data_IF_794717225536
#
_entry.id   IF_794717225536
#
_cell.length_a   1.000
_cell.length_b   1.000
_cell.length_c   1.000
_cell.angle_alpha   90.00
_cell.angle_beta   90.00
_cell.angle_gamma   90.00
#
_symmetry.space_group_name_H-M   'P 1'
#
loop_
_entity.id
_entity.type
_entity.pdbx_description
1 polymer ?
#
# COMPACT_ATOMS: atom_id res chain seq x y z
N UNK A 1 18.01 -38.96 18.85
CA UNK A 1 17.61 -38.40 18.30
C UNK A 1 16.25 -37.79 18.63
N UNK A 2 15.34 -36.67 18.81
CA UNK A 2 14.72 -36.11 19.19
C UNK A 2 13.82 -35.70 17.92
N UNK A 3 12.57 -35.91 17.43
CA UNK A 3 11.65 -35.47 17.11
C UNK A 3 11.42 -34.62 16.86
N UNK A 4 11.31 -33.96 14.95
CA UNK A 4 11.34 -32.51 14.83
C UNK A 4 9.49 -32.76 14.77
N UNK A 5 8.28 -32.64 15.39
CA UNK A 5 7.15 -31.58 15.40
C UNK A 5 7.11 -30.77 14.34
N UNK A 6 6.37 -30.95 12.97
CA UNK A 6 5.77 -29.69 12.40
C UNK A 6 5.39 -28.66 13.08
N UNK A 7 6.12 -27.32 13.17
CA UNK A 7 5.18 -25.97 13.80
C UNK A 7 3.88 -26.23 12.17
N UNK A 8 2.32 -26.55 13.51
CA UNK A 8 0.94 -26.57 12.33
C UNK A 8 0.90 -24.86 12.38
N UNK A 9 0.98 -24.16 11.12
CA UNK A 9 0.47 -22.72 10.52
C UNK A 9 -0.77 -22.82 11.18
N UNK A 10 -1.28 -21.14 11.55
CA UNK A 10 -2.53 -20.74 12.14
C UNK A 10 -3.88 -20.96 11.58
N UNK A 11 -4.57 -21.68 11.79
CA UNK A 11 -5.60 -21.83 11.49
C UNK A 11 -6.81 -21.37 10.86
N UNK A 12 -6.33 -20.29 11.10
CA UNK A 12 -7.49 -19.32 11.27
C UNK A 12 -7.70 -18.91 9.37
N UNK A 13 -7.11 -19.15 8.54
CA UNK A 13 -7.71 -18.86 7.11
C UNK A 13 -8.49 -20.10 6.28
N UNK A 14 -9.50 -20.49 6.99
CA UNK A 14 -10.27 -21.37 6.25
C UNK A 14 -11.80 -19.99 6.68
N UNK A 15 -12.25 -19.97 5.74
CA UNK A 15 -13.63 -19.19 5.64
C UNK A 15 -14.34 -20.01 4.67
N UNK A 16 -15.91 -20.19 5.29
CA UNK A 16 -16.87 -21.12 4.53
C UNK A 16 -17.33 -20.20 3.77
N UNK A 17 -17.36 -21.11 2.50
CA UNK A 17 -17.85 -20.52 0.73
C UNK A 17 -19.30 -21.10 0.98
N UNK A 18 -19.72 -19.72 1.39
CA UNK A 18 -21.34 -19.49 0.59
C UNK A 18 -21.53 -19.64 -0.84
N UNK A 19 -21.85 -20.55 -1.74
CA UNK A 19 -22.02 -20.27 -2.83
C UNK A 19 -22.99 -19.53 -3.57
N UNK A 20 -22.32 -18.33 -3.71
CA UNK A 20 -23.54 -16.66 -4.83
C UNK A 20 -22.66 -17.07 -5.72
N UNK A 21 -23.77 -17.18 -7.03
CA UNK A 21 -23.84 -17.28 -8.33
C UNK A 21 -22.60 -16.39 -9.30
N UNK A 22 -21.65 -16.06 -8.68
CA UNK A 22 -20.18 -15.92 -9.69
C UNK A 22 -18.69 -15.70 -8.91
N UNK A 23 -18.53 -16.67 -8.39
CA UNK A 23 -17.33 -16.86 -7.68
C UNK A 23 -16.21 -17.67 -8.86
N UNK A 24 -14.87 -17.09 -8.40
CA UNK A 24 -13.70 -17.73 -9.25
C UNK A 24 -14.03 -18.80 -8.55
N UNK A 25 -13.38 -20.10 -8.78
CA UNK A 25 -12.90 -21.12 -8.31
C UNK A 25 -11.71 -20.68 -7.31
N UNK A 26 -12.01 -21.30 -5.49
CA UNK A 26 -11.26 -20.71 -4.70
C UNK A 26 -9.36 -21.62 -5.30
N UNK A 27 -9.25 -22.37 -5.88
CA UNK A 27 -8.33 -22.76 -6.37
C UNK A 27 -7.17 -21.74 -7.30
N UNK A 28 -8.04 -21.37 -8.08
CA UNK A 28 -7.61 -19.91 -8.70
C UNK A 28 -7.21 -18.98 -8.27
N UNK A 29 -8.39 -18.47 -7.43
CA UNK A 29 -7.67 -17.06 -6.08
C UNK A 29 -6.30 -17.58 -5.41
N UNK A 30 -6.12 -18.77 -4.70
CA UNK A 30 -4.97 -19.40 -3.81
C UNK A 30 -3.78 -19.70 -4.73
N UNK A 31 -4.05 -19.87 -6.11
CA UNK A 31 -2.99 -20.01 -7.13
C UNK A 31 -2.29 -18.63 -7.42
N UNK A 32 -3.32 -17.59 -7.56
CA UNK A 32 -3.01 -16.18 -7.59
C UNK A 32 -2.42 -15.43 -6.84
N UNK A 33 -2.64 -15.56 -5.53
CA UNK A 33 -2.23 -15.28 -4.53
C UNK A 33 -0.61 -15.56 -4.07
N UNK A 34 -0.59 -16.97 -4.08
CA UNK A 34 0.58 -17.38 -4.10
C UNK A 34 1.26 -16.70 -4.98
N UNK A 35 1.19 -16.57 -6.10
CA UNK A 35 2.19 -16.29 -7.42
C UNK A 35 2.67 -14.51 -6.87
N UNK A 36 1.66 -13.99 -6.60
CA UNK A 36 1.58 -12.74 -5.58
C UNK A 36 2.15 -12.41 -4.75
N UNK A 37 2.46 -13.49 -3.68
CA UNK A 37 3.63 -13.02 -2.97
C UNK A 37 5.27 -13.66 -2.88
N UNK A 38 5.22 -14.12 -4.25
CA UNK A 38 6.65 -14.68 -4.47
C UNK A 38 6.90 -13.27 -5.87
N UNK A 39 6.17 -12.27 -5.77
CA UNK A 39 5.97 -10.89 -6.40
C UNK A 39 6.40 -11.56 -7.97
N UNK A 40 5.26 -12.69 -8.30
CA UNK A 40 5.42 -13.03 -10.09
C UNK A 40 3.69 -13.04 -9.91
N UNK A 41 3.65 -12.40 -11.53
CA UNK A 41 2.22 -12.45 -12.24
C UNK A 41 1.81 -13.77 -13.05
N UNK A 42 1.06 -13.49 -13.92
CA UNK A 42 0.02 -14.68 -14.45
C UNK A 42 1.14 -15.02 -15.77
N UNK A 43 1.79 -14.48 -16.61
CA UNK A 43 3.08 -15.61 -16.94
C UNK A 43 3.86 -16.11 -16.10
N UNK A 44 4.22 -16.32 -15.09
CA UNK A 44 4.86 -17.14 -14.27
C UNK A 44 3.90 -18.61 -13.88
N UNK A 45 2.56 -17.79 -13.86
CA UNK A 45 1.28 -19.08 -13.47
C UNK A 45 1.49 -19.98 -14.61
N UNK A 46 1.47 -19.42 -16.31
CA UNK A 46 1.49 -19.95 -17.05
C UNK A 46 2.81 -21.12 -17.29
N UNK A 47 3.18 -20.52 -17.05
CA UNK A 47 5.06 -21.57 -16.83
C UNK A 47 4.71 -22.30 -16.17
N UNK A 48 4.37 -22.29 -15.05
CA UNK A 48 4.26 -23.44 -13.80
C UNK A 48 3.40 -24.33 -14.06
N UNK A 49 2.34 -23.74 -14.82
CA UNK A 49 1.12 -24.78 -14.93
C UNK A 49 1.72 -25.54 -16.51
N UNK A 50 2.22 -25.25 -17.43
CA UNK A 50 3.32 -26.01 -18.14
C UNK A 50 4.13 -26.95 -17.31
N UNK A 51 4.90 -26.29 -17.06
CA UNK A 51 6.02 -27.70 -15.80
C UNK A 51 5.09 -28.83 -15.71
N UNK A 52 3.94 -28.44 -14.94
CA UNK A 52 3.32 -29.53 -14.09
C UNK A 52 1.83 -30.18 -15.01
N UNK A 53 2.05 -30.06 -16.40
CA UNK A 53 1.46 -30.46 -17.13
C UNK A 53 -0.09 -30.31 -16.88
N UNK A 54 -0.77 -28.79 -16.19
CA UNK A 54 -1.74 -28.45 -16.25
C UNK A 54 -2.18 -27.27 -17.03
N UNK A 55 -3.26 -27.10 -17.27
CA UNK A 55 -4.12 -26.01 -17.88
C UNK A 55 -4.59 -24.54 -17.06
N UNK A 56 -3.61 -23.39 -17.81
CA UNK A 56 -3.70 -22.20 -16.77
C UNK A 56 -4.90 -21.99 -16.81
N UNK A 57 -5.71 -21.13 -15.92
CA UNK A 57 -6.87 -20.33 -16.05
C UNK A 57 -6.66 -19.36 -17.02
N UNK A 58 -7.68 -18.43 -17.47
CA UNK A 58 -7.38 -17.48 -18.64
C UNK A 58 -6.88 -16.03 -17.59
N UNK A 59 -6.14 -15.23 -18.55
CA UNK A 59 -6.06 -14.21 -18.19
C UNK A 59 -6.68 -13.50 -17.51
N UNK A 60 -8.11 -13.23 -17.77
CA UNK A 60 -9.25 -12.35 -17.70
C UNK A 60 -9.68 -13.07 -16.03
N UNK A 61 -9.69 -14.72 -15.99
CA UNK A 61 -9.63 -14.80 -14.44
C UNK A 61 -8.51 -14.81 -13.56
N UNK A 62 -7.43 -14.53 -13.93
CA UNK A 62 -6.49 -13.76 -12.97
C UNK A 62 -6.77 -12.48 -12.40
N UNK A 63 -7.14 -11.73 -13.95
CA UNK A 63 -7.25 -10.24 -13.62
C UNK A 63 -8.47 -10.12 -12.11
N UNK A 64 -9.93 -11.02 -12.42
CA UNK A 64 -10.60 -10.71 -11.22
C UNK A 64 -9.88 -11.38 -9.92
N UNK A 65 -9.12 -12.50 -9.88
CA UNK A 65 -8.04 -12.97 -8.80
C UNK A 65 -8.39 -11.83 -8.15
N UNK A 66 -7.01 -11.08 -8.62
CA UNK A 66 -6.32 -9.86 -8.46
C UNK A 66 -7.05 -8.66 -8.01
N UNK A 67 -8.31 -8.38 -8.51
CA UNK A 67 -9.13 -7.55 -7.97
C UNK A 67 -9.71 -8.20 -6.27
N UNK A 68 -10.30 -9.40 -6.61
CA UNK A 68 -10.37 -9.65 -5.76
C UNK A 68 -10.06 -9.79 -4.49
N UNK A 69 -8.20 -9.97 -4.20
CA UNK A 69 -7.47 -9.89 -3.43
C UNK A 69 -7.04 -8.30 -2.60
N UNK A 70 -7.40 -7.66 -4.02
CA UNK A 70 -6.98 -6.26 -3.74
C UNK A 70 -7.85 -5.62 -2.90
N UNK A 71 -9.51 -6.11 -2.75
CA UNK A 71 -10.10 -5.76 -2.08
C UNK A 71 -9.82 -6.17 -0.93
N UNK A 72 -9.88 -7.57 -0.79
CA UNK A 72 -10.13 -8.54 0.35
C UNK A 72 -8.76 -7.70 1.33
N UNK A 73 -7.05 -7.67 1.13
CA UNK A 73 -6.17 -6.91 1.75
C UNK A 73 -6.80 -5.45 1.98
N UNK A 74 -7.51 -4.56 0.91
CA UNK A 74 -7.63 -2.94 1.23
C UNK A 74 -8.71 -3.16 2.84
N UNK A 75 -9.69 -4.37 3.11
CA UNK A 75 -10.65 -4.43 4.15
C UNK A 75 -9.32 -4.79 5.35
N UNK A 76 -9.05 -5.91 5.05
CA UNK A 76 -8.09 -6.59 6.17
C UNK A 76 -7.34 -4.82 6.98
N UNK A 77 -6.43 -4.21 6.04
CA UNK A 77 -5.39 -3.27 6.06
C UNK A 77 -6.04 -2.02 7.04
N UNK A 78 -7.60 -1.58 7.03
CA UNK A 78 -8.55 -1.00 7.00
C UNK A 78 -8.98 -1.49 8.81
N UNK A 79 -9.55 -2.41 8.74
CA UNK A 79 -9.26 -3.54 9.96
C UNK A 79 -8.75 -3.46 10.94
N UNK A 80 -7.21 -3.87 10.36
CA UNK A 80 -5.84 -3.80 11.39
C UNK A 80 -5.43 -2.23 11.62
N UNK A 81 -5.92 -1.38 11.04
CA UNK A 81 -4.90 0.20 11.48
C UNK A 81 -6.12 0.68 12.09
N UNK A 82 -7.57 0.58 12.14
CA UNK A 82 -8.55 0.75 13.41
C UNK A 82 -8.05 0.16 14.54
N UNK A 83 -7.94 -1.11 14.38
CA UNK A 83 -7.23 -1.37 16.14
C UNK A 83 -5.84 -1.10 16.51
N UNK A 84 -4.71 -1.26 15.66
CA UNK A 84 -3.57 -0.19 15.99
C UNK A 84 -3.76 1.37 16.43
N UNK A 85 -4.85 1.92 15.86
CA UNK A 85 -4.98 3.27 16.04
C UNK A 85 -5.67 3.50 17.87
N UNK A 86 -6.19 2.46 17.97
CA UNK A 86 -7.22 1.70 19.28
C UNK A 86 -5.61 2.00 20.52
N UNK A 87 -4.92 1.16 19.95
CA UNK A 87 -3.56 0.36 20.78
C UNK A 87 -2.94 1.44 20.98
N UNK A 88 -2.36 2.42 20.21
CA UNK A 88 -1.58 3.72 20.19
C UNK A 88 -2.81 4.59 21.21
N UNK A 89 -3.55 4.76 20.81
CA UNK A 89 -3.72 6.14 21.81
C UNK A 89 -4.44 5.29 22.91
N UNK A 90 -4.45 4.55 23.83
CA UNK A 90 -4.63 3.79 24.87
C UNK A 90 -2.74 3.68 25.20
N UNK A 91 -1.79 3.66 24.65
CA UNK A 91 -0.87 3.73 25.17
C UNK A 91 -0.15 4.78 25.36
N UNK A 92 -1.03 6.11 25.02
CA UNK A 92 -0.50 7.42 25.07
C UNK A 92 -2.06 7.98 26.29
N UNK A 93 -2.28 7.22 26.76
CA UNK A 93 -2.95 7.40 27.98
C UNK A 93 -4.59 8.73 27.43
N UNK A 94 -4.59 8.63 26.14
CA UNK A 94 -5.49 9.75 25.54
C UNK A 94 -6.99 9.35 26.16
N UNK A 95 -7.50 10.51 26.12
CA UNK A 95 -9.11 10.59 27.06
C UNK A 95 -9.46 10.57 25.43
N UNK A 96 -10.97 10.23 25.92
CA UNK A 96 -11.90 9.76 24.92
C UNK A 96 -12.85 10.88 23.75
N UNK A 97 -12.74 11.98 24.78
CA UNK A 97 -12.87 13.42 24.39
C UNK A 97 -12.46 14.15 23.76
N UNK A 98 -10.38 13.94 23.73
CA UNK A 98 -9.60 14.35 22.63
C UNK A 98 -9.72 13.90 21.49
N UNK A 99 -9.89 14.60 20.55
CA UNK A 99 -10.35 14.33 19.31
C UNK A 99 -8.81 13.92 18.50
N UNK A 100 -7.83 14.95 18.90
CA UNK A 100 -6.57 14.35 18.17
C UNK A 100 -5.77 14.42 19.51
N UNK A 101 -4.26 13.24 18.99
CA UNK A 101 -3.62 13.18 20.07
C UNK A 101 -2.67 13.47 19.35
N UNK A 102 -1.24 14.37 20.31
CA UNK A 102 0.33 14.02 19.38
C UNK A 102 0.65 12.88 19.92
N UNK A 103 1.93 12.74 18.71
CA UNK A 103 2.34 11.29 18.98
C UNK A 103 3.54 12.19 18.44
N UNK A 104 4.61 10.80 18.80
CA UNK A 104 6.15 11.15 18.07
C UNK A 104 6.17 9.98 17.58
N UNK A 105 6.49 10.17 16.35
CA UNK A 105 6.28 9.01 15.21
C UNK A 105 8.16 8.72 14.34
N UNK A 106 8.10 7.67 14.12
CA UNK A 106 9.08 7.47 12.90
C UNK A 106 8.84 7.44 11.40
N UNK A 107 9.52 7.90 10.29
CA UNK A 107 8.69 8.20 9.00
C UNK A 107 10.11 7.51 8.21
N UNK A 108 9.56 6.67 7.20
CA UNK A 108 10.66 6.16 6.34
C UNK A 108 9.96 5.86 5.21
N UNK A 109 10.70 5.64 3.93
CA UNK A 109 10.35 5.25 2.52
C UNK A 109 11.07 4.13 2.20
N UNK A 110 10.30 3.26 1.48
CA UNK A 110 11.16 2.08 0.81
C UNK A 110 11.15 2.18 -1.11
N UNK A 111 11.99 1.37 -1.29
CA UNK A 111 11.20 1.17 -2.85
C UNK A 111 11.35 0.32 -3.85
N UNK A 112 10.69 0.17 -4.33
CA UNK A 112 10.34 -0.97 -5.12
C UNK A 112 11.84 -1.71 -5.58
N UNK A 113 12.78 -0.96 -6.19
CA UNK A 113 13.77 -1.29 -6.96
C UNK A 113 15.44 -0.14 -5.84
N UNK A 114 16.21 -0.66 -5.95
CA UNK A 114 17.19 0.23 -5.59
C UNK A 114 18.19 1.17 -6.30
N UNK A 115 18.25 2.11 -5.87
CA UNK A 115 18.57 3.31 -6.31
C UNK A 115 17.75 4.50 -7.00
N UNK A 116 17.89 5.07 -7.62
CA UNK A 116 17.21 6.77 -7.87
C UNK A 116 16.22 6.65 -8.99
N UNK A 117 15.77 5.51 -9.64
CA UNK A 117 15.14 4.87 -10.71
C UNK A 117 13.72 4.13 -10.16
N UNK A 118 13.28 4.03 -9.02
CA UNK A 118 12.39 3.34 -8.64
C UNK A 118 10.84 3.83 -9.15
N UNK A 119 9.99 3.21 -9.62
CA UNK A 119 8.36 4.09 -10.09
C UNK A 119 7.68 3.40 -9.07
N UNK A 120 7.84 3.00 -8.18
CA UNK A 120 7.09 2.72 -6.95
C UNK A 120 7.90 2.72 -5.24
N UNK A 121 7.39 3.75 -4.44
CA UNK A 121 7.45 3.47 -3.45
C UNK A 121 6.76 3.63 -2.73
N UNK A 122 7.01 3.16 -1.04
CA UNK A 122 5.59 3.08 0.12
C UNK A 122 6.77 3.94 0.87
N UNK A 123 5.72 4.78 1.61
CA UNK A 123 6.24 5.69 2.66
C UNK A 123 5.67 5.05 3.84
N UNK A 124 5.92 5.05 5.54
CA UNK A 124 5.29 4.52 6.67
C UNK A 124 5.88 5.62 7.72
N UNK A 125 4.78 5.54 8.55
CA UNK A 125 4.18 6.53 9.80
C UNK A 125 4.93 4.98 10.44
N UNK A 126 5.63 5.11 11.48
CA UNK A 126 5.64 4.24 12.70
C UNK A 126 5.25 5.01 13.95
N UNK A 127 4.48 4.81 15.11
CA UNK A 127 4.61 5.41 16.51
C UNK A 127 5.86 5.00 17.39
N UNK A 128 6.20 6.04 17.96
CA UNK A 128 7.71 5.58 18.67
C UNK A 128 7.60 4.57 20.11
N UNK A 129 6.18 4.95 20.54
CA UNK A 129 5.90 4.13 21.68
C UNK A 129 5.47 2.59 21.67
N UNK A 130 4.66 2.64 20.40
CA UNK A 130 3.93 1.16 20.54
C UNK A 130 5.00 0.25 19.37
N UNK A 131 5.42 1.00 18.37
CA UNK A 131 6.70 0.35 16.97
C UNK A 131 5.20 0.49 16.17
N UNK A 132 3.98 0.83 16.03
CA UNK A 132 3.03 0.15 15.11
C UNK A 132 2.84 0.69 13.90
N UNK A 133 2.83 0.39 12.91
CA UNK A 133 2.83 1.38 11.44
C UNK A 133 1.24 1.85 11.44
N UNK A 134 1.06 2.65 11.67
CA UNK A 134 0.12 3.61 11.93
C UNK A 134 -0.85 4.40 10.78
N UNK A 135 -0.03 4.27 9.74
CA UNK A 135 -0.67 5.55 8.55
C UNK A 135 0.50 4.89 7.33
N UNK A 136 0.41 4.89 6.33
CA UNK A 136 1.19 4.71 4.84
C UNK A 136 0.70 5.20 3.51
N UNK A 137 1.52 5.15 2.80
CA UNK A 137 1.28 5.72 1.43
C UNK A 137 2.23 5.35 0.57
N UNK A 138 1.44 4.91 -0.31
CA UNK A 138 2.20 4.13 -1.86
C UNK A 138 2.07 4.96 -2.94
N UNK A 139 3.44 5.55 -3.48
CA UNK A 139 3.59 6.34 -4.80
C UNK A 139 4.41 5.63 -5.47
N UNK A 140 3.53 6.17 -6.63
CA UNK A 140 3.68 5.23 -8.08
C UNK A 140 3.85 6.18 -8.77
N UNK A 141 4.79 5.98 -10.36
CA UNK A 141 4.57 6.67 -11.24
C UNK A 141 4.21 6.49 -13.00
N UNK A 142 4.16 5.04 -12.37
CA UNK A 142 3.59 4.02 -13.38
C UNK A 142 2.53 3.31 -13.48
N UNK A 143 1.37 3.96 -14.62
CA UNK A 143 0.40 2.44 -14.50
C UNK A 143 0.26 2.31 -15.86
N UNK A 144 0.20 0.71 -15.24
CA UNK A 144 0.53 -0.42 -16.42
C UNK A 144 -0.44 -0.44 -17.58
N UNK A 145 -2.06 0.07 -17.40
CA UNK A 145 -2.65 0.21 -18.36
C UNK A 145 -2.34 1.26 -19.35
N UNK A 146 -2.12 2.32 -18.30
CA UNK A 146 -1.52 3.25 -19.45
C UNK A 146 -0.53 3.15 -20.33
N UNK A 147 0.82 2.21 -19.75
CA UNK A 147 2.00 1.94 -20.40
C UNK A 147 1.62 1.45 -21.86
N UNK A 148 0.73 0.30 -21.61
CA UNK A 148 0.08 -0.80 -22.74
C UNK A 148 -0.56 0.50 -23.75
N UNK A 149 -1.58 1.28 -23.42
CA UNK A 149 -2.42 2.26 -24.25
C UNK A 149 -1.79 2.83 -24.72
N UNK A 150 -0.68 3.46 -24.19
CA UNK A 150 0.27 4.28 -25.07
C UNK A 150 1.00 4.09 -26.14
N UNK A 151 1.09 2.76 -26.01
CA UNK A 151 2.16 2.08 -26.83
C UNK A 151 1.25 1.55 -27.91
N UNK A 152 -0.28 0.94 -27.68
CA UNK A 152 -1.21 0.32 -28.80
C UNK A 152 -1.40 1.57 -29.57
N UNK A 153 -2.08 2.68 -29.07
CA UNK A 153 -2.92 3.75 -29.79
C UNK A 153 -2.29 4.93 -30.02
N UNK A 154 -1.01 5.26 -29.73
CA UNK A 154 0.26 5.96 -29.62
C UNK A 154 -0.54 7.12 -28.26
N UNK A 155 1.05 7.65 -27.63
CA UNK A 155 0.44 8.77 -26.77
C UNK A 155 -0.22 10.11 -27.19
N UNK A 156 0.15 10.92 -27.86
CA UNK A 156 -0.40 12.21 -28.67
C UNK A 156 -1.28 11.46 -29.89
N UNK A 157 -2.24 10.54 -29.90
CA UNK A 157 -3.32 10.05 -30.03
C UNK A 157 -4.45 10.79 -29.59
N UNK A 158 -5.94 11.01 -30.89
CA UNK A 158 -7.25 11.79 -30.23
C UNK A 158 -7.90 10.02 -29.03
N UNK A 159 -7.45 9.35 -29.46
CA UNK A 159 -7.53 7.66 -29.09
C UNK A 159 -7.25 7.45 -27.46
N UNK A 160 -5.92 7.49 -27.52
CA UNK A 160 -5.40 7.82 -26.26
C UNK A 160 -5.93 8.45 -25.59
N UNK A 161 -6.42 10.22 -25.91
CA UNK A 161 -7.16 10.63 -24.70
C UNK A 161 -8.68 10.57 -23.96
N UNK A 162 -9.23 9.97 -25.53
CA UNK A 162 -10.63 9.37 -24.94
C UNK A 162 -10.71 8.37 -24.04
N UNK A 163 -9.99 7.30 -24.14
CA UNK A 163 -9.59 5.82 -23.33
C UNK A 163 -8.83 6.85 -22.19
N UNK A 164 -7.85 7.58 -22.10
CA UNK A 164 -7.37 8.08 -20.48
C UNK A 164 -8.64 8.86 -19.94
N UNK A 165 -9.05 9.17 -20.54
CA UNK A 165 -10.48 10.28 -19.94
C UNK A 165 -11.29 8.97 -18.85
N UNK A 166 -11.69 7.93 -20.03
CA UNK A 166 -12.09 6.76 -19.44
C UNK A 166 -11.36 6.28 -17.87
N UNK A 167 -10.37 6.31 -18.30
CA UNK A 167 -9.36 5.70 -17.28
C UNK A 167 -8.80 6.17 -16.12
N UNK A 168 -8.90 7.45 -16.05
CA UNK A 168 -8.57 8.70 -15.36
C UNK A 168 -8.79 8.19 -13.54
N UNK A 169 -10.08 7.50 -13.29
CA UNK A 169 -10.74 7.34 -11.76
C UNK A 169 -9.65 6.25 -11.91
N UNK A 170 -9.69 4.90 -12.36
CA UNK A 170 -8.53 3.72 -12.37
C UNK A 170 -6.91 3.96 -12.46
N UNK A 171 -6.55 4.90 -12.98
CA UNK A 171 -5.32 5.32 -12.95
C UNK A 171 -4.25 5.19 -11.27
N UNK A 172 -3.62 4.39 -11.05
CA UNK A 172 -2.99 4.51 -10.13
C UNK A 172 -1.58 5.30 -10.19
N UNK A 173 -1.55 6.13 -11.03
CA UNK A 173 -0.46 7.50 -10.89
C UNK A 173 -0.64 8.34 -10.08
N UNK A 174 -0.15 8.69 -8.79
CA UNK A 174 0.02 9.13 -7.86
C UNK A 174 0.92 10.50 -7.92
N UNK A 175 2.58 9.79 -8.47
CA UNK A 175 3.49 11.05 -8.65
C UNK A 175 4.10 11.61 -9.99
N UNK A 176 4.35 12.48 -10.08
CA UNK A 176 5.21 12.76 -11.54
C UNK A 176 6.93 13.55 -11.63
N UNK A 177 6.89 13.32 -10.10
CA UNK A 177 8.09 13.66 -9.86
C UNK A 177 9.34 13.19 -9.99
N UNK A 178 10.24 13.30 -9.72
CA UNK A 178 11.66 12.65 -9.17
C UNK A 178 11.46 11.24 -8.55
N UNK A 179 12.27 10.27 -8.40
CA UNK A 179 12.09 9.12 -7.52
C UNK A 179 12.77 9.43 -6.19
N UNK A 180 13.11 10.39 -5.85
CA UNK A 180 13.89 11.10 -4.39
C UNK A 180 13.23 11.24 -4.04
N UNK A 181 12.16 12.39 -4.75
CA UNK A 181 11.04 13.53 -4.07
C UNK A 181 9.77 12.47 -3.82
N UNK A 182 9.72 11.19 -4.12
CA UNK A 182 8.45 10.77 -3.55
C UNK A 182 7.99 10.52 -2.01
N UNK A 183 8.82 10.61 -1.37
CA UNK A 183 9.27 10.46 0.41
C UNK A 183 8.58 11.37 0.78
N UNK A 184 9.19 12.94 -0.08
CA UNK A 184 8.42 13.95 1.02
C UNK A 184 7.30 14.35 -0.06
N UNK A 185 6.81 14.12 -0.89
CA UNK A 185 5.76 14.26 -1.21
C UNK A 185 4.46 12.97 -0.87
N UNK A 186 5.08 11.94 -0.20
CA UNK A 186 4.40 10.99 0.46
C UNK A 186 4.07 11.46 2.02
N UNK A 187 4.96 12.10 2.88
CA UNK A 187 5.31 12.61 4.29
C UNK A 187 4.36 13.56 4.20
N UNK A 188 4.40 14.60 2.90
CA UNK A 188 2.82 15.84 2.84
C UNK A 188 1.95 15.38 2.69
N UNK A 189 1.45 14.30 2.35
CA UNK A 189 0.52 13.21 2.19
C UNK A 189 -0.07 12.67 3.03
N UNK A 190 0.74 12.23 4.15
CA UNK A 190 0.65 11.57 5.23
C UNK A 190 0.37 12.72 6.61
N UNK A 191 1.40 13.67 6.75
CA UNK A 191 1.32 14.69 7.27
C UNK A 191 -0.47 15.69 7.67
N UNK A 192 -0.86 15.78 6.25
CA UNK A 192 -2.09 16.58 5.99
C UNK A 192 -3.14 16.00 6.39
N UNK A 193 -3.30 14.31 6.36
CA UNK A 193 -4.42 13.56 7.05
C UNK A 193 -4.39 12.91 8.40
N UNK A 194 -3.37 13.23 8.82
CA UNK A 194 -2.96 12.81 10.26
C UNK A 194 -4.20 13.20 11.05
N UNK A 195 -4.45 14.18 11.17
CA UNK A 195 -5.78 14.69 12.03
C UNK A 195 -6.81 14.01 12.14
N UNK A 196 -7.15 13.90 10.39
CA UNK A 196 -8.27 13.35 10.06
C UNK A 196 -8.53 11.67 10.65
N UNK A 197 -6.76 11.60 11.14
CA UNK A 197 -6.97 9.57 11.92
C UNK A 197 -6.75 10.01 12.93
N UNK A 198 -7.21 11.12 13.79
CA UNK A 198 -7.13 11.72 15.18
C UNK A 198 -5.92 11.60 15.67
N UNK A 199 -4.68 12.12 15.04
CA UNK A 199 -3.23 11.97 15.42
C UNK A 199 -3.03 13.59 15.10
N UNK A 200 -1.70 14.05 15.65
CA UNK A 200 -1.08 14.94 15.01
C UNK A 200 0.33 14.46 15.22
N UNK A 201 1.33 14.62 13.99
CA UNK A 201 2.77 13.75 13.87
C UNK A 201 3.80 14.73 14.79
N UNK A 202 3.41 14.75 15.95
CA UNK A 202 3.97 16.35 16.39
C UNK A 202 6.05 16.35 17.15
N UNK A 203 6.52 15.00 16.89
CA UNK A 203 7.84 15.12 16.78
C UNK A 203 8.12 13.90 15.89
N UNK A 204 9.04 14.11 14.81
CA UNK A 204 9.93 13.08 14.04
C UNK A 204 11.45 12.25 14.91
N UNK A 205 10.93 11.10 14.37
CA UNK A 205 12.88 10.64 15.04
C UNK A 205 13.05 10.53 13.61
N UNK A 206 14.39 11.31 13.07
CA UNK A 206 14.81 10.41 11.92
C UNK A 206 16.10 10.16 11.97
N UNK A 207 16.42 9.63 10.96
CA UNK A 207 17.83 9.08 10.83
C UNK A 207 19.32 10.00 10.42
N UNK A 208 18.75 11.54 10.23
CA UNK A 208 19.58 12.39 10.38
C UNK A 208 19.65 13.35 9.22
N UNK A 209 18.71 12.56 8.02
CA UNK A 209 18.62 13.44 6.84
C UNK A 209 17.08 14.24 6.81
N UNK A 210 17.15 15.75 7.23
CA UNK A 210 16.53 16.28 7.48
C UNK A 210 15.18 16.97 6.55
N UNK A 211 15.82 16.67 4.87
CA UNK A 211 14.87 16.80 4.24
C UNK A 211 13.75 16.97 3.96
N UNK A 212 13.11 15.92 4.31
CA UNK A 212 11.51 15.35 4.14
C UNK A 212 10.82 16.28 5.63
N UNK A 213 11.70 16.27 7.19
CA UNK A 213 11.78 17.35 7.75
C UNK A 213 11.45 18.91 7.67
N UNK A 214 12.32 19.28 6.94
CA UNK A 214 12.22 20.57 6.37
C UNK A 214 11.26 20.85 4.94
N UNK A 215 10.78 20.41 4.79
CA UNK A 215 9.95 20.03 3.49
C UNK A 215 8.73 20.54 4.28
N UNK A 216 8.15 19.47 5.33
CA UNK A 216 6.91 19.27 5.33
C UNK A 216 6.78 20.42 6.44
N UNK A 217 7.91 21.31 7.41
CA UNK A 217 7.71 22.37 7.91
C UNK A 217 7.18 23.42 7.42
N UNK A 218 8.13 23.45 6.04
CA UNK A 218 8.09 24.55 5.08
C UNK A 218 6.75 24.47 4.72
N UNK A 219 5.86 23.73 4.51
CA UNK A 219 4.35 23.61 3.64
C UNK A 219 3.67 23.37 4.77
N UNK A 220 3.52 23.96 6.20
CA UNK A 220 2.84 24.88 7.25
C UNK A 220 2.12 23.64 7.45
N UNK A 221 2.15 22.77 7.44
CA UNK A 221 1.04 21.44 7.45
C UNK A 221 0.20 21.13 8.72
N UNK A 222 -0.12 22.01 9.76
CA UNK A 222 -0.26 22.35 10.96
C UNK A 222 -1.00 23.74 11.25
N UNK A 223 -0.72 24.34 10.26
CA UNK A 223 -0.41 26.03 10.93
C UNK A 223 0.26 26.69 11.99
N UNK A 224 0.68 28.50 11.79
CA UNK A 224 1.11 28.74 12.43
C UNK A 224 1.24 28.92 13.75
N UNK A 225 -0.07 27.82 14.28
CA UNK A 225 0.20 27.43 15.71
C UNK A 225 0.65 26.52 16.55
N UNK A 226 1.14 25.94 15.39
CA UNK A 226 2.11 24.62 16.26
C UNK A 226 3.23 24.02 14.97
N UNK A 227 3.95 23.39 15.93
CA UNK A 227 5.80 23.37 15.35
C UNK A 227 5.73 22.11 15.64
N UNK A 228 6.62 21.46 14.43
CA UNK A 228 6.91 19.87 14.67
C UNK A 228 8.39 19.91 14.96
N UNK A 229 8.27 18.58 15.77
CA UNK A 229 9.63 18.45 16.05
C UNK A 229 10.56 17.76 15.64
N UNK A 230 11.89 17.68 15.93
CA UNK A 230 13.02 16.34 15.24
C UNK A 230 14.32 16.17 16.45
#
# INVERSE_FOLDING_TARGET
MSSITPLDGPESFRQPTERTGNTVPDINLRITQAFSNIGKGYSAIEKFCMAVNVHPFSSRTYSKCIKLLHTAYGIAAETLQSEVHREVRKAYEAPTDVPVVDISVSFDGSWLTRGHTSLIGLACVIDILTGYVIDFEVMCKVCRNCSVEKRELGESSAEYDIWFEGHRKDCVVNHYGSSTSMEMEAALILWERSQEMGFRYSTLLSDGDCKTFNYITEKNVYGDKFEIYI
#
